data_IF_424946995578
#
_entry.id   IF_424946995578
#
_cell.length_a   1.000
_cell.length_b   1.000
_cell.length_c   1.000
_cell.angle_alpha   90.00
_cell.angle_beta   90.00
_cell.angle_gamma   90.00
#
_symmetry.space_group_name_H-M   'P 1'
#
loop_
_entity.id
_entity.type
_entity.pdbx_description
1 polymer ?
#
# COMPACT_ATOMS: atom_id res chain seq x y z
N UNK A 1 17.88 -31.54 24.25
CA UNK A 1 17.22 -29.88 23.27
C UNK A 1 15.99 -30.67 22.40
N UNK A 2 14.90 -30.02 22.33
CA UNK A 2 14.18 -30.21 21.29
C UNK A 2 14.85 -29.09 19.93
N UNK A 3 14.82 -30.05 18.96
CA UNK A 3 15.13 -29.06 17.58
C UNK A 3 13.87 -28.25 17.54
N UNK A 4 13.65 -26.95 17.62
CA UNK A 4 13.00 -25.87 16.97
C UNK A 4 12.40 -26.16 15.51
N UNK A 5 11.03 -26.09 15.55
CA UNK A 5 10.11 -26.57 14.27
C UNK A 5 11.04 -24.99 13.60
N UNK A 6 11.22 -25.93 12.19
CA UNK A 6 11.48 -24.87 10.70
C UNK A 6 9.99 -24.55 10.16
N UNK A 7 9.91 -23.37 9.29
CA UNK A 7 8.99 -23.24 8.81
C UNK A 7 8.45 -24.06 7.25
N UNK A 8 7.46 -23.88 6.84
CA UNK A 8 6.89 -25.31 6.02
C UNK A 8 7.37 -24.81 4.59
N UNK A 9 8.52 -25.49 3.62
CA UNK A 9 9.44 -24.40 2.48
C UNK A 9 7.35 -24.21 1.58
N UNK A 10 7.47 -23.12 0.96
CA UNK A 10 7.19 -22.62 -0.44
C UNK A 10 7.27 -22.60 -1.99
N UNK A 11 7.37 -21.43 -2.43
CA UNK A 11 8.20 -21.78 -3.66
C UNK A 11 9.41 -20.61 -3.31
N UNK A 12 10.10 -21.00 -3.92
CA UNK A 12 12.03 -20.44 -3.44
C UNK A 12 11.94 -19.20 -3.28
N UNK A 13 11.27 -18.36 -4.16
CA UNK A 13 11.67 -16.84 -4.17
C UNK A 13 10.81 -15.88 -3.31
N UNK A 14 9.22 -16.79 -2.77
CA UNK A 14 8.96 -16.30 -1.92
C UNK A 14 9.50 -16.86 -0.69
N UNK A 15 10.10 -18.13 -0.02
CA UNK A 15 10.73 -18.67 1.10
C UNK A 15 12.12 -16.95 1.09
N UNK A 16 13.06 -17.35 0.78
CA UNK A 16 13.64 -16.06 0.10
C UNK A 16 13.21 -14.47 0.76
N UNK A 17 12.17 -13.89 0.11
CA UNK A 17 11.99 -12.83 0.29
C UNK A 17 11.21 -12.81 1.44
N UNK A 18 9.92 -13.65 1.87
CA UNK A 18 9.76 -13.68 3.44
C UNK A 18 11.00 -13.69 4.52
N UNK A 19 12.42 -14.37 4.38
CA UNK A 19 12.63 -14.75 5.49
C UNK A 19 13.03 -13.29 6.11
N UNK A 20 13.55 -12.46 5.03
CA UNK A 20 13.76 -10.74 5.51
C UNK A 20 12.92 -10.44 6.64
N UNK A 21 12.08 -11.02 6.72
CA UNK A 21 10.78 -10.10 8.06
C UNK A 21 10.36 -11.66 9.19
N UNK A 22 11.54 -12.76 8.50
CA UNK A 22 11.45 -13.72 9.90
C UNK A 22 11.01 -13.44 11.32
N UNK A 23 11.97 -12.74 11.85
CA UNK A 23 12.21 -11.82 13.45
C UNK A 23 11.33 -11.03 13.47
N UNK A 24 10.06 -10.36 12.76
CA UNK A 24 8.85 -10.08 13.10
C UNK A 24 7.56 -10.68 13.78
N UNK A 25 8.14 -12.03 13.02
CA UNK A 25 6.76 -12.95 13.88
C UNK A 25 7.43 -13.67 14.80
N UNK A 26 6.48 -13.74 16.24
CA UNK A 26 6.53 -14.49 17.72
C UNK A 26 6.60 -15.77 17.25
N UNK A 27 6.46 -16.10 16.11
CA UNK A 27 6.19 -18.26 16.33
C UNK A 27 6.29 -17.99 14.75
N UNK A 28 6.52 -19.44 14.51
CA UNK A 28 6.89 -19.97 13.24
C UNK A 28 5.88 -20.35 12.43
N UNK A 29 4.21 -20.26 13.10
CA UNK A 29 2.80 -20.36 12.76
C UNK A 29 2.89 -18.87 11.56
N UNK A 30 2.63 -17.88 12.81
CA UNK A 30 2.77 -16.56 11.64
C UNK A 30 3.28 -16.40 10.62
N UNK A 31 5.04 -16.87 10.94
CA UNK A 31 6.07 -16.45 9.79
C UNK A 31 5.10 -17.47 8.48
N UNK A 32 4.70 -18.55 8.74
CA UNK A 32 3.72 -19.35 7.49
C UNK A 32 2.76 -18.60 7.13
N UNK A 33 2.16 -18.50 7.73
CA UNK A 33 0.55 -17.68 7.35
C UNK A 33 1.01 -16.34 6.55
N UNK A 34 2.09 -16.19 6.66
CA UNK A 34 2.86 -14.47 6.10
C UNK A 34 3.53 -15.17 4.68
N UNK A 35 4.25 -16.18 4.97
CA UNK A 35 4.20 -17.09 3.54
C UNK A 35 3.34 -17.02 2.59
N UNK A 36 2.35 -17.65 3.33
CA UNK A 36 1.10 -18.34 2.09
C UNK A 36 0.51 -17.44 1.92
N UNK A 37 0.28 -15.89 2.36
CA UNK A 37 -0.68 -14.82 1.81
C UNK A 37 0.51 -14.78 0.84
N UNK A 38 1.76 -14.34 0.60
CA UNK A 38 2.29 -13.69 -0.63
C UNK A 38 1.88 -14.55 -1.80
N UNK A 39 2.41 -16.31 -1.42
CA UNK A 39 2.19 -17.25 -2.45
C UNK A 39 0.66 -17.09 -2.91
N UNK A 40 -0.46 -16.77 -2.37
CA UNK A 40 -1.66 -16.78 -2.39
C UNK A 40 -2.09 -14.95 -3.65
N UNK A 41 -0.85 -14.12 -3.11
CA UNK A 41 -1.05 -13.01 -3.59
C UNK A 41 -0.81 -12.83 -4.84
N UNK A 42 0.57 -13.70 -5.26
CA UNK A 42 1.37 -13.70 -6.08
C UNK A 42 0.71 -14.93 -7.60
N UNK A 43 -0.54 -15.73 -6.67
CA UNK A 43 -0.72 -16.77 -7.88
C UNK A 43 -2.24 -15.97 -8.95
N UNK A 44 -2.76 -16.72 -9.74
CA UNK A 44 -3.46 -16.26 -10.88
C UNK A 44 -4.90 -15.98 -10.33
N UNK A 45 -4.95 -16.27 -9.08
CA UNK A 45 -6.57 -16.41 -8.41
C UNK A 45 -7.29 -15.18 -8.81
N UNK A 46 -8.54 -15.08 -9.44
CA UNK A 46 -9.05 -13.52 -10.03
C UNK A 46 -9.84 -12.86 -8.91
N UNK A 47 -9.78 -13.35 -7.62
CA UNK A 47 -9.92 -13.18 -6.10
C UNK A 47 -9.64 -13.22 -5.55
N UNK A 48 -8.41 -12.53 -4.91
CA UNK A 48 -6.96 -12.36 -3.61
C UNK A 48 -8.70 -12.36 -2.22
N UNK A 49 -9.76 -13.25 -2.07
CA UNK A 49 -10.26 -13.63 -0.70
C UNK A 49 -9.18 -14.69 0.00
N UNK A 50 -9.24 -14.35 1.07
CA UNK A 50 -8.55 -15.31 2.33
C UNK A 50 -8.93 -16.77 2.08
N UNK A 51 -10.51 -17.07 1.59
CA UNK A 51 -10.64 -18.74 1.30
C UNK A 51 -10.07 -19.10 -0.26
N UNK A 52 -9.80 -18.19 -1.14
CA UNK A 52 -9.31 -18.91 -2.43
C UNK A 52 -7.64 -18.54 -2.14
N UNK A 53 -7.00 -17.56 -1.56
CA UNK A 53 -5.50 -18.10 -0.56
C UNK A 53 -4.96 -19.24 0.03
N UNK A 54 -5.78 -19.56 1.46
CA UNK A 54 -5.56 -20.51 1.35
C UNK A 54 -6.00 -22.10 0.59
N UNK A 55 -6.89 -21.76 -0.14
CA UNK A 55 -6.56 -22.98 -1.44
C UNK A 55 -5.55 -23.57 -1.92
N UNK A 56 -4.95 -22.25 -2.49
CA UNK A 56 -3.66 -22.17 -3.82
C UNK A 56 -2.33 -22.29 -2.95
N UNK A 57 -2.40 -22.14 -1.63
CA UNK A 57 -1.29 -21.83 -0.40
C UNK A 57 -0.77 -23.31 -0.07
N UNK A 58 -1.89 -24.48 -0.24
CA UNK A 58 -2.16 -25.70 0.15
C UNK A 58 -2.88 -26.06 1.34
N UNK A 59 -3.96 -25.97 0.70
CA UNK A 59 -5.23 -26.50 1.44
C UNK A 59 -5.46 -25.99 2.74
N UNK A 60 -4.96 -24.90 2.75
CA UNK A 60 -4.95 -24.52 4.56
C UNK A 60 -6.39 -24.22 4.82
N UNK A 61 -6.59 -23.74 6.71
CA UNK A 61 -7.84 -23.49 6.75
C UNK A 61 -8.12 -22.04 7.10
N UNK A 62 -8.68 -21.18 6.25
CA UNK A 62 -9.26 -19.73 6.02
C UNK A 62 -9.28 -19.25 7.34
N UNK A 63 -9.93 -19.63 8.27
CA UNK A 63 -9.74 -18.97 9.79
C UNK A 63 -8.55 -18.92 10.16
N UNK A 64 -7.69 -19.63 9.96
CA UNK A 64 -6.28 -19.33 10.40
C UNK A 64 -5.66 -18.46 9.40
N UNK A 65 -5.99 -18.25 8.13
CA UNK A 65 -5.11 -16.78 7.83
C UNK A 65 -6.45 -15.94 8.05
N UNK A 66 -7.50 -15.50 8.59
CA UNK A 66 -7.90 -14.83 9.12
C UNK A 66 -7.88 -14.79 10.17
N UNK A 67 -7.65 -15.43 11.03
CA UNK A 67 -6.84 -15.04 12.38
C UNK A 67 -5.42 -14.33 12.68
N UNK A 68 -4.76 -14.85 11.71
CA UNK A 68 -3.55 -13.76 11.33
C UNK A 68 -3.56 -12.27 10.79
N UNK A 69 -3.95 -12.43 9.85
CA UNK A 69 -4.70 -10.87 9.72
C UNK A 69 -4.85 -10.00 10.75
N UNK A 70 -6.59 -10.73 11.51
CA UNK A 70 -6.79 -10.06 12.28
C UNK A 70 -6.21 -9.79 13.75
N UNK A 71 -5.83 -10.47 14.36
CA UNK A 71 -5.72 -11.13 15.75
C UNK A 71 -4.20 -11.51 16.13
N UNK A 72 -3.28 -11.70 15.36
CA UNK A 72 -2.12 -12.15 15.21
C UNK A 72 -1.29 -11.00 15.93
N UNK A 73 -0.57 -11.28 16.70
CA UNK A 73 0.45 -10.29 17.29
C UNK A 73 1.79 -9.62 16.56
N UNK A 74 1.59 -9.88 15.66
CA UNK A 74 2.76 -9.03 14.52
C UNK A 74 2.21 -7.55 14.41
N UNK A 75 3.36 -6.81 14.23
CA UNK A 75 3.08 -5.04 14.03
C UNK A 75 3.50 -4.65 12.53
N UNK A 76 1.99 -3.77 12.19
CA UNK A 76 1.83 -3.65 10.97
C UNK A 76 3.06 -2.15 10.69
N UNK A 77 3.45 -1.46 11.35
CA UNK A 77 4.65 -0.52 11.47
C UNK A 77 5.58 -1.03 11.84
N UNK A 78 6.27 -1.85 12.32
CA UNK A 78 7.42 -2.93 12.04
C UNK A 78 7.58 -3.42 10.17
N UNK A 79 6.53 -4.08 9.97
CA UNK A 79 6.64 -4.99 8.75
C UNK A 79 6.77 -3.45 7.61
N UNK A 80 5.36 -2.91 7.73
CA UNK A 80 5.95 -1.63 6.83
C UNK A 80 7.42 -1.25 6.65
N UNK A 81 8.08 -1.02 8.02
CA UNK A 81 9.49 0.33 8.34
C UNK A 81 10.59 -0.98 7.46
N UNK A 82 10.47 -2.33 7.68
CA UNK A 82 10.70 -2.82 7.06
C UNK A 82 11.35 -2.82 5.60
N UNK A 83 9.90 -3.14 5.38
CA UNK A 83 9.69 -3.21 3.92
C UNK A 83 10.01 -1.81 3.19
N UNK A 84 10.30 -0.60 3.48
CA UNK A 84 10.57 0.65 3.23
C UNK A 84 11.78 0.40 3.36
N UNK A 85 12.38 0.10 4.62
CA UNK A 85 14.05 0.59 4.16
C UNK A 85 14.63 -0.92 3.27
N UNK A 86 13.86 -2.07 3.31
CA UNK A 86 14.71 -3.09 1.93
C UNK A 86 13.89 -2.38 1.02
N UNK A 87 13.36 -1.85 0.35
CA UNK A 87 12.80 -0.90 -1.28
C UNK A 87 13.88 0.52 -1.23
N UNK A 88 14.17 1.13 0.13
CA UNK A 88 15.27 1.83 -0.19
C UNK A 88 16.31 1.58 -0.23
N UNK A 89 16.87 0.45 0.47
CA UNK A 89 18.57 -0.37 -0.20
C UNK A 89 18.32 -1.06 -1.39
N UNK A 90 17.15 -1.50 -1.96
CA UNK A 90 17.30 -2.09 -3.56
C UNK A 90 17.31 -0.52 -4.48
N UNK A 91 17.14 0.29 -3.98
CA UNK A 91 16.97 1.38 -4.91
C UNK A 91 18.28 2.12 -5.13
N UNK A 92 18.72 1.74 -3.62
CA UNK A 92 20.77 2.29 -3.95
C UNK A 92 21.07 3.77 -4.04
N UNK A 93 19.73 4.58 -3.52
CA UNK A 93 19.79 5.89 -3.58
C UNK A 93 19.58 6.70 -5.32
N UNK A 94 18.93 5.56 -6.06
CA UNK A 94 18.57 6.04 -7.48
C UNK A 94 17.28 7.00 -7.20
N UNK A 95 17.30 7.86 -8.07
CA UNK A 95 15.96 8.74 -8.27
C UNK A 95 15.11 8.03 -8.98
N UNK A 96 13.20 7.93 -9.11
CA UNK A 96 12.52 7.94 -9.38
C UNK A 96 11.22 8.77 -9.92
N UNK A 97 10.23 8.52 -10.61
CA UNK A 97 9.23 8.87 -11.02
C UNK A 97 7.75 8.55 -9.55
N UNK A 98 7.74 9.58 -8.86
CA UNK A 98 6.68 9.40 -7.64
C UNK A 98 5.48 9.41 -8.38
N UNK A 99 4.35 8.63 -8.31
CA UNK A 99 3.21 8.39 -9.10
C UNK A 99 2.26 8.86 -7.74
N UNK A 100 0.91 9.96 -7.45
CA UNK A 100 0.20 9.37 -6.41
C UNK A 100 -1.18 9.33 -6.97
N UNK A 101 -2.36 8.72 -6.68
CA UNK A 101 -3.48 8.20 -7.82
C UNK A 101 -3.97 7.45 -6.60
N UNK A 102 -5.42 7.50 -6.76
CA UNK A 102 -6.61 7.23 -6.16
C UNK A 102 -7.39 5.77 -6.41
N UNK A 103 -6.97 4.60 -5.25
CA UNK A 103 -8.16 3.75 -5.61
C UNK A 103 -9.05 3.45 -4.42
N UNK A 104 -10.34 2.66 -5.18
CA UNK A 104 -11.29 2.73 -4.93
C UNK A 104 -11.87 1.37 -4.61
N UNK A 105 -12.62 0.73 -3.41
CA UNK A 105 -12.86 -0.89 -3.55
C UNK A 105 -14.64 -0.66 -2.71
N UNK A 106 -15.65 -1.04 -3.93
CA UNK A 106 -16.74 -1.18 -3.78
C UNK A 106 -16.99 -2.02 -2.20
N UNK A 107 -17.78 -1.55 -1.45
CA UNK A 107 -18.48 -2.68 0.09
C UNK A 107 -19.72 -2.64 -0.13
N UNK A 108 -20.29 -3.77 0.25
CA UNK A 108 -21.76 -4.17 0.42
C UNK A 108 -21.87 -3.96 1.63
N UNK A 109 -21.44 -3.52 2.24
CA UNK A 109 -22.14 -3.22 4.02
C UNK A 109 -21.13 -2.01 4.28
N UNK A 110 -21.84 -1.46 5.53
CA UNK A 110 -22.35 -0.12 5.96
C UNK A 110 -21.11 -0.36 7.33
N UNK A 111 -20.51 -1.33 7.80
CA UNK A 111 -20.20 -1.25 9.41
C UNK A 111 -18.34 -1.08 9.23
N UNK A 112 -18.12 -1.60 8.03
CA UNK A 112 -16.84 -1.34 7.93
C UNK A 112 -16.49 0.10 8.27
N UNK A 113 -15.37 0.48 9.23
CA UNK A 113 -14.80 1.56 9.08
C UNK A 113 -14.45 2.44 7.90
N UNK A 114 -14.73 3.58 7.68
CA UNK A 114 -14.26 4.48 6.30
C UNK A 114 -14.92 4.20 5.63
N UNK A 115 -15.91 2.99 5.15
CA UNK A 115 -16.68 2.83 4.36
C UNK A 115 -17.83 4.19 4.65
N UNK A 116 -17.74 4.76 3.43
CA UNK A 116 -19.42 6.03 3.05
C UNK A 116 -19.72 5.54 1.35
N UNK A 117 -20.82 6.38 1.44
CA UNK A 117 -21.33 6.89 -0.05
C UNK A 117 -20.55 7.93 -1.09
N UNK A 118 -19.24 7.73 -1.75
CA UNK A 118 -18.59 8.42 -2.47
C UNK A 118 -18.33 7.90 -4.16
N UNK A 119 -17.61 9.03 -4.41
CA UNK A 119 -16.68 8.81 -5.70
C UNK A 119 -15.89 7.61 -5.59
N UNK A 120 -16.27 6.83 -6.21
CA UNK A 120 -15.31 5.43 -6.35
C UNK A 120 -14.42 5.48 -7.51
N UNK A 121 -13.38 5.56 -8.66
CA UNK A 121 -13.19 6.11 -9.65
C UNK A 121 -12.69 5.03 -10.64
N UNK A 122 -12.85 4.14 -10.46
CA UNK A 122 -12.88 2.49 -11.25
C UNK A 122 -13.95 2.22 -11.61
N UNK A 123 -14.93 2.52 -10.82
CA UNK A 123 -16.15 2.58 -11.29
C UNK A 123 -17.11 3.62 -12.12
N UNK A 124 -16.66 4.61 -11.93
CA UNK A 124 -16.91 5.84 -12.75
C UNK A 124 -18.15 6.68 -11.89
N UNK A 125 -18.23 5.95 -10.42
CA UNK A 125 -19.82 6.40 -10.38
C UNK A 125 -19.38 6.80 -9.11
N UNK A 126 -20.56 7.45 -7.94
CA UNK A 126 -21.00 7.45 -6.16
C UNK A 126 -21.41 6.06 -6.03
N UNK A 127 -20.79 5.05 -5.67
CA UNK A 127 -21.44 3.81 -4.55
C UNK A 127 -20.37 3.79 -3.05
N UNK A 128 -21.22 2.42 -2.28
CA UNK A 128 -20.49 2.25 -1.05
C UNK A 128 -19.23 1.73 -1.39
N UNK A 129 -17.94 2.32 -0.43
CA UNK A 129 -16.71 1.85 -0.23
C UNK A 129 -15.79 2.77 0.12
N UNK A 130 -14.91 2.46 0.85
CA UNK A 130 -13.53 2.53 0.90
C UNK A 130 -12.97 3.26 -0.52
N UNK A 131 -11.74 4.28 -0.05
CA UNK A 131 -10.75 5.03 -0.68
C UNK A 131 -9.67 5.51 -0.41
N UNK A 132 -8.55 4.81 -0.86
CA UNK A 132 -7.06 5.34 -0.57
C UNK A 132 -6.63 6.26 -1.60
N UNK A 133 -6.13 6.94 -1.11
CA UNK A 133 -4.47 7.64 -1.89
C UNK A 133 -3.13 6.96 -1.66
N UNK A 134 -3.19 6.61 -2.73
CA UNK A 134 -1.50 5.33 -2.80
C UNK A 134 -0.29 6.31 -3.51
N UNK A 135 0.74 6.19 -2.91
CA UNK A 135 2.27 6.73 -3.79
C UNK A 135 2.88 5.28 -4.42
N UNK A 136 3.24 5.65 -5.71
CA UNK A 136 3.93 4.59 -6.27
C UNK A 136 5.23 5.08 -6.41
N UNK A 137 6.09 4.41 -6.82
CA UNK A 137 7.45 4.65 -7.41
C UNK A 137 7.62 4.02 -9.05
N UNK A 138 7.96 4.62 -9.76
CA UNK A 138 8.24 4.25 -11.20
C UNK A 138 9.52 4.58 -11.74
N UNK A 139 10.46 3.30 -11.65
CA UNK A 139 11.82 3.48 -11.99
C UNK A 139 12.41 2.18 -13.21
N UNK A 140 12.90 2.84 -14.14
CA UNK A 140 13.17 2.02 -15.55
C UNK A 140 11.63 1.62 -16.04
N UNK A 141 11.26 0.29 -15.83
CA UNK A 141 10.26 -0.30 -16.39
C UNK A 141 9.38 -1.22 -15.52
N UNK A 142 9.58 -1.00 -14.17
CA UNK A 142 8.83 -1.27 -12.96
C UNK A 142 8.49 -0.23 -12.15
N UNK A 143 6.66 -0.60 -11.71
CA UNK A 143 6.13 0.19 -11.08
C UNK A 143 5.89 -0.63 -9.42
N UNK A 144 6.47 0.28 -8.43
CA UNK A 144 6.71 -0.56 -7.12
C UNK A 144 5.82 0.47 -5.91
N UNK A 145 5.18 -0.04 -5.51
CA UNK A 145 3.82 0.34 -4.21
C UNK A 145 4.89 1.06 -3.51
N UNK A 146 4.71 2.21 -2.64
CA UNK A 146 5.30 2.70 -1.38
C UNK A 146 4.82 2.92 -0.52
N UNK A 147 3.79 3.74 0.00
CA UNK A 147 2.75 4.26 0.65
C UNK A 147 1.40 4.08 0.39
N UNK A 148 0.42 3.92 1.22
CA UNK A 148 -1.15 4.69 1.01
C UNK A 148 -1.65 5.36 2.28
N UNK A 149 -3.01 5.82 2.50
CA UNK A 149 -3.42 6.36 3.54
C UNK A 149 -5.00 6.33 2.89
N UNK A 150 -5.76 5.65 4.06
CA UNK A 150 -6.97 5.13 3.76
C UNK A 150 -7.37 7.27 4.03
N UNK A 151 -8.55 7.12 3.47
CA UNK A 151 -9.03 8.36 3.32
C UNK A 151 -10.70 8.36 3.73
N UNK A 152 -10.78 8.82 5.26
CA UNK A 152 -11.89 8.99 6.39
C UNK A 152 -12.84 10.25 6.00
N UNK A 153 -13.40 9.67 5.46
CA UNK A 153 -14.74 10.67 4.93
C UNK A 153 -15.07 11.57 6.35
N UNK A 154 -15.78 12.49 5.79
CA UNK A 154 -16.89 13.62 7.01
C UNK A 154 -17.41 12.97 8.19
N UNK A 155 -18.64 12.21 7.25
CA UNK A 155 -19.35 11.04 7.51
C UNK A 155 -19.28 9.83 8.58
N UNK A 156 -17.94 9.94 8.69
CA UNK A 156 -17.38 8.82 9.56
C UNK A 156 -16.13 9.20 10.47
N UNK A 157 -15.90 10.58 10.97
CA UNK A 157 -15.05 11.21 11.97
C UNK A 157 -15.53 10.89 13.09
N UNK A 158 -14.80 10.12 14.03
CA UNK A 158 -15.11 10.55 15.44
C UNK A 158 -14.31 11.47 16.35
N UNK A 159 -14.96 11.41 17.57
CA UNK A 159 -14.43 12.29 18.23
C UNK A 159 -12.82 12.65 18.37
N UNK A 160 -11.99 13.88 17.64
CA UNK A 160 -10.59 13.69 18.24
C UNK A 160 -9.98 13.73 16.91
N UNK A 161 -10.72 12.77 15.88
CA UNK A 161 -10.42 12.97 14.01
C UNK A 161 -10.00 14.12 13.72
N UNK A 162 -9.34 13.97 13.05
CA UNK A 162 -8.67 15.39 12.06
C UNK A 162 -9.10 15.43 10.68
N UNK A 163 -10.14 15.60 9.86
CA UNK A 163 -10.74 15.49 9.04
C UNK A 163 -9.56 16.14 7.61
N UNK A 164 -8.83 15.15 7.04
CA UNK A 164 -7.85 15.64 5.72
C UNK A 164 -8.81 15.26 4.21
N UNK A 165 -8.24 15.92 3.64
CA UNK A 165 -8.75 16.09 2.38
C UNK A 165 -8.02 15.65 1.39
N UNK A 166 -8.47 14.52 0.47
CA UNK A 166 -6.79 13.78 -0.45
C UNK A 166 -6.03 14.51 -0.86
N UNK A 167 -5.98 16.10 -1.12
CA UNK A 167 -4.45 16.50 -1.32
C UNK A 167 -4.15 16.65 -0.14
N UNK A 168 -4.22 16.49 1.18
CA UNK A 168 -3.61 16.73 2.01
C UNK A 168 -3.08 15.09 2.55
N UNK A 169 -3.53 14.18 2.15
CA UNK A 169 -3.42 12.89 2.30
C UNK A 169 -2.33 12.79 1.35
N UNK A 170 -2.20 12.65 0.11
CA UNK A 170 -1.42 13.17 -0.81
C UNK A 170 -0.02 13.97 -0.05
N UNK A 171 -0.09 15.28 0.12
CA UNK A 171 1.38 15.89 0.61
C UNK A 171 1.60 14.89 1.91
N UNK A 172 0.98 14.48 2.84
CA UNK A 172 1.57 13.57 3.56
C UNK A 172 2.58 12.37 3.46
N UNK A 173 2.05 12.06 2.28
CA UNK A 173 2.59 11.05 1.72
C UNK A 173 4.03 11.07 1.31
N UNK A 174 4.07 12.44 0.70
CA UNK A 174 4.99 12.48 0.14
C UNK A 174 6.47 13.23 0.88
N UNK A 175 5.52 14.38 2.00
CA UNK A 175 6.67 14.17 3.27
C UNK A 175 7.03 12.97 3.64
N UNK A 176 6.07 12.02 3.94
CA UNK A 176 6.73 10.98 4.71
C UNK A 176 7.91 10.13 4.28
N UNK A 177 7.38 10.39 2.49
CA UNK A 177 8.63 9.85 1.55
C UNK A 177 10.17 10.37 1.70
N UNK A 178 10.12 11.37 1.80
CA UNK A 178 10.95 12.20 1.85
C UNK A 178 11.78 12.16 3.44
N UNK A 179 10.87 11.91 4.00
CA UNK A 179 11.43 11.60 5.74
C UNK A 179 12.41 10.59 5.82
N UNK A 180 11.73 9.58 4.91
CA UNK A 180 12.10 8.06 5.14
C UNK A 180 13.40 8.26 3.69
N UNK A 181 13.80 9.69 3.28
CA UNK A 181 15.12 9.45 2.28
C UNK A 181 14.76 8.70 0.93
N UNK A 182 13.39 8.84 0.52
CA UNK A 182 13.15 8.26 -0.71
C UNK A 182 13.81 9.62 -1.88
N UNK A 183 14.15 9.42 -3.15
CA UNK A 183 14.51 10.39 -4.10
C UNK A 183 13.74 10.07 -5.17
N UNK A 184 13.10 11.37 -5.59
CA UNK A 184 11.99 11.05 -6.87
C UNK A 184 12.50 12.82 -7.73
N UNK A 185 12.52 12.50 -9.07
CA UNK A 185 12.78 13.98 -9.79
C UNK A 185 11.05 14.37 -10.24
N UNK A 186 10.14 13.65 -9.99
CA UNK A 186 9.26 14.18 -10.75
C UNK A 186 7.76 14.02 -9.83
N UNK A 187 6.69 14.95 -9.47
CA UNK A 187 5.90 13.60 -8.90
C UNK A 187 4.40 13.90 -9.79
N UNK A 188 3.99 12.62 -10.18
CA UNK A 188 2.63 12.72 -11.14
C UNK A 188 1.08 12.46 -10.66
N UNK A 189 0.67 13.19 -10.13
CA UNK A 189 -0.78 13.25 -9.42
C UNK A 189 -1.58 13.69 -11.05
N UNK A 190 -3.01 13.08 -10.79
CA UNK A 190 -4.45 13.71 -11.49
C UNK A 190 -5.06 15.00 -10.99
N UNK A 191 -5.63 15.76 -11.77
CA UNK A 191 -6.50 17.26 -12.15
C UNK A 191 -6.43 17.54 -10.48
N UNK A 192 -7.35 16.20 -9.19
CA UNK A 192 -7.85 16.38 -8.43
C UNK A 192 -7.08 17.14 -7.17
N UNK A 193 -5.71 16.80 -8.00
CA UNK A 193 -4.44 17.29 -6.74
C UNK A 193 -4.04 18.96 -7.13
N UNK A 194 -4.28 19.12 -8.25
CA UNK A 194 -3.92 20.68 -8.61
C UNK A 194 -5.19 21.47 -8.37
N UNK A 195 -5.86 21.42 -8.20
CA UNK A 195 -6.97 22.27 -8.60
C UNK A 195 -7.36 23.47 -7.59
N UNK A 196 -7.00 23.12 -6.21
CA UNK A 196 -7.37 23.93 -4.92
C UNK A 196 -5.73 24.75 -4.60
N UNK A 197 -5.73 25.44 -4.32
CA UNK A 197 -4.87 26.65 -3.84
C UNK A 197 -3.76 25.94 -2.85
N UNK A 198 -4.18 25.21 -2.42
CA UNK A 198 -2.96 23.70 -1.66
C UNK A 198 -2.10 23.36 -2.88
N UNK A 199 -1.87 23.76 -3.54
CA UNK A 199 -0.39 23.50 -4.08
C UNK A 199 0.46 23.15 -3.45
N UNK A 200 0.73 21.78 -3.93
CA UNK A 200 1.70 20.91 -3.39
C UNK A 200 3.06 22.03 -3.71
N UNK A 201 3.83 22.91 -2.87
CA UNK A 201 4.72 23.41 -3.21
C UNK A 201 5.94 23.10 -2.58
N UNK A 202 6.50 22.01 -3.54
CA UNK A 202 7.45 21.28 -3.45
C UNK A 202 8.80 22.34 -3.24
N UNK A 203 9.56 22.58 -2.28
CA UNK A 203 10.45 23.00 -2.22
C UNK A 203 11.48 22.15 -3.41
N UNK A 204 12.25 22.79 -4.17
CA UNK A 204 13.31 21.40 -4.60
C UNK A 204 14.15 20.81 -3.83
N UNK A 205 14.30 19.73 -4.03
CA UNK A 205 15.22 18.78 -3.49
C UNK A 205 16.56 19.05 -3.78
N UNK A 206 16.65 19.56 -5.50
CA UNK A 206 17.39 19.90 -6.02
C UNK A 206 17.40 21.32 -6.83
N UNK A 207 18.30 22.06 -6.94
CA UNK A 207 18.64 23.48 -7.32
C UNK A 207 17.98 23.88 -8.37
N UNK A 208 16.85 22.79 -9.40
CA UNK A 208 16.29 23.39 -10.75
C UNK A 208 14.66 23.51 -9.77
N UNK A 209 14.00 25.07 -10.59
CA UNK A 209 12.74 25.02 -10.22
C UNK A 209 12.10 24.03 -10.71
N UNK A 210 10.93 23.29 -10.80
CA UNK A 210 10.22 22.43 -11.26
C UNK A 210 9.24 23.25 -11.86
N UNK A 211 8.98 23.88 -13.06
CA UNK A 211 8.40 24.55 -14.37
C UNK A 211 6.83 24.38 -13.55
N UNK A 212 6.03 25.34 -13.20
CA UNK A 212 4.50 25.27 -12.83
C UNK A 212 3.94 24.61 -14.52
N UNK A 213 3.37 23.34 -14.67
CA UNK A 213 2.79 23.23 -15.80
C UNK A 213 3.59 21.39 -15.84
N UNK A 214 3.73 20.99 -15.27
CA UNK A 214 4.06 19.49 -15.60
C UNK A 214 3.22 18.43 -14.74
N UNK A 215 1.75 19.00 -14.53
CA UNK A 215 0.33 17.48 -14.98
C UNK A 215 0.06 17.47 -15.88
N UNK A 216 0.65 16.42 -16.69
CA UNK A 216 0.27 15.43 -17.51
C UNK A 216 -0.58 14.75 -17.48
N UNK A 217 -1.83 14.30 -18.01
CA UNK A 217 -2.68 13.47 -17.71
C UNK A 217 -1.94 11.87 -18.54
N UNK A 218 -2.01 11.33 -18.14
CA UNK A 218 -1.65 10.11 -18.32
C UNK A 218 -2.72 8.99 -18.73
N UNK A 219 -3.59 9.40 -19.77
CA UNK A 219 -5.01 8.82 -20.66
C UNK A 219 -3.87 7.34 -21.06
N UNK A 220 -4.87 6.32 -20.15
CA UNK A 220 -4.79 5.05 -20.55
C UNK A 220 -5.92 4.57 -21.61
N UNK A 221 -5.27 5.12 -23.19
CA UNK A 221 -6.36 4.15 -24.02
C UNK A 221 -6.21 2.89 -23.83
N UNK A 222 -7.16 1.71 -23.79
CA UNK A 222 -7.85 0.79 -23.99
C UNK A 222 -7.89 -0.08 -23.27
#
# INVERSE_FOLDING_TARGET
MSKARQAIPTVTFVDEYCRLYQDLFPDVRSFEHFKFLHVGMLSEIKRKTLPAIAKVAGDLDPQALHHFVVKAPWSVEELRTRRLTLLRQALAGRSFVLCIDETGDRKKGKTTEYVAHQYIGNLGKLANGIVSVNAYGILDHITFPLLFKVYKPRTRLQPGDTYKTKPQLAVELIQELQHWGFRFEVVLADSLYGERGDCIGFAPITSRPISRGCLRRVSGKS
#
